data_IF_080272771783
#
_entry.id   IF_080272771783
#
_cell.length_a   1.000
_cell.length_b   1.000
_cell.length_c   1.000
_cell.angle_alpha   90.00
_cell.angle_beta   90.00
_cell.angle_gamma   90.00
#
_symmetry.space_group_name_H-M   'P 1'
#
loop_
_entity.id
_entity.type
_entity.pdbx_description
1 polymer ?
#
# COMPACT_ATOMS: atom_id res chain seq x y z
N UNK A 1 8.18 10.67 27.28
CA UNK A 1 7.00 9.59 26.92
C UNK A 1 7.73 7.99 26.02
N UNK A 2 7.20 6.75 26.76
CA UNK A 2 8.01 5.67 26.31
C UNK A 2 7.17 5.10 25.34
N UNK A 3 7.78 5.89 24.09
CA UNK A 3 7.41 5.49 22.87
C UNK A 3 7.39 3.57 22.68
N UNK A 4 6.58 2.88 22.99
CA UNK A 4 6.52 1.45 22.60
C UNK A 4 6.56 1.13 21.48
N UNK A 5 7.31 0.27 20.68
CA UNK A 5 7.33 -0.82 19.65
C UNK A 5 6.68 -0.69 18.89
N UNK A 6 6.28 0.00 17.48
CA UNK A 6 5.92 -1.14 16.68
C UNK A 6 5.18 -2.32 16.70
N UNK A 7 3.91 -3.22 16.66
CA UNK A 7 4.11 -4.54 16.64
C UNK A 7 4.34 -4.95 15.08
N UNK A 8 4.85 -6.02 14.71
CA UNK A 8 5.41 -6.55 13.51
C UNK A 8 4.07 -7.21 12.74
N UNK A 9 3.28 -6.25 12.13
CA UNK A 9 2.42 -6.95 11.77
C UNK A 9 3.19 -8.04 9.93
N UNK A 10 2.26 -9.15 10.15
CA UNK A 10 2.60 -10.07 9.17
C UNK A 10 0.99 -10.86 8.87
N UNK A 11 0.63 -11.12 8.22
CA UNK A 11 -0.50 -11.90 7.88
C UNK A 11 -0.27 -13.41 7.69
N UNK A 12 -0.99 -14.02 8.58
CA UNK A 12 -0.60 -15.39 8.70
C UNK A 12 -0.76 -16.11 7.52
N UNK A 13 0.33 -16.84 6.86
CA UNK A 13 -0.11 -17.51 5.53
C UNK A 13 -0.82 -18.91 6.07
N UNK A 14 -1.60 -19.42 5.31
CA UNK A 14 -2.24 -20.67 5.60
C UNK A 14 -1.11 -21.17 4.38
N UNK A 15 -0.93 -22.62 4.67
CA UNK A 15 -0.18 -23.25 3.54
C UNK A 15 -0.22 -23.62 2.90
N UNK A 16 -0.85 -23.02 1.60
CA UNK A 16 -0.85 -23.01 0.48
C UNK A 16 0.22 -24.44 -0.32
N UNK A 17 -0.27 -25.41 -0.44
CA UNK A 17 0.71 -26.41 -1.12
C UNK A 17 0.58 -26.40 -2.65
N UNK A 18 -0.19 -25.80 -3.51
CA UNK A 18 0.03 -25.33 -4.71
C UNK A 18 0.27 -24.27 -5.04
N UNK A 19 0.75 -23.08 -4.39
CA UNK A 19 1.67 -22.53 -4.44
C UNK A 19 3.37 -22.41 -4.73
N UNK A 20 3.51 -23.56 -3.97
CA UNK A 20 5.13 -24.00 -3.28
C UNK A 20 5.04 -25.28 -4.53
N UNK A 21 4.38 -25.79 -5.47
CA UNK A 21 4.44 -26.36 -6.21
C UNK A 21 4.89 -25.98 -7.62
N UNK A 22 3.99 -24.58 -8.06
CA UNK A 22 3.80 -23.32 -8.91
C UNK A 22 5.24 -22.88 -8.84
N UNK A 23 5.55 -22.25 -7.48
CA UNK A 23 7.09 -21.75 -7.31
C UNK A 23 8.40 -22.68 -7.55
N UNK A 24 8.03 -24.14 -7.87
CA UNK A 24 9.32 -24.63 -8.17
C UNK A 24 9.39 -24.90 -9.91
N UNK A 25 8.85 -24.42 -10.43
CA UNK A 25 8.46 -24.17 -12.00
C UNK A 25 8.42 -22.50 -12.22
N UNK A 26 8.45 -22.16 -11.36
CA UNK A 26 8.88 -20.25 -12.21
C UNK A 26 9.44 -19.76 -11.21
N UNK A 27 10.95 -19.76 -11.57
CA UNK A 27 11.95 -18.53 -10.75
C UNK A 27 11.45 -17.23 -10.43
N UNK A 28 10.79 -16.51 -11.41
CA UNK A 28 10.35 -15.38 -10.84
C UNK A 28 9.21 -15.72 -9.62
N UNK A 29 8.12 -16.08 -8.83
CA UNK A 29 7.54 -16.67 -8.42
C UNK A 29 7.89 -16.88 -7.05
N UNK A 30 9.26 -17.36 -7.19
CA UNK A 30 10.08 -18.25 -5.63
C UNK A 30 11.03 -16.73 -5.43
N UNK A 31 11.37 -16.26 -6.24
CA UNK A 31 12.51 -15.01 -6.60
C UNK A 31 11.89 -13.61 -5.45
N UNK A 32 10.43 -13.49 -6.20
CA UNK A 32 9.45 -11.99 -5.45
C UNK A 32 9.18 -12.73 -3.81
N UNK A 33 8.97 -13.97 -3.66
CA UNK A 33 8.28 -14.97 -2.45
C UNK A 33 9.14 -14.90 -1.46
N UNK A 34 10.84 -15.12 -2.00
CA UNK A 34 11.37 -14.81 -0.77
C UNK A 34 11.63 -13.46 -0.50
N UNK A 35 11.52 -11.93 -1.20
CA UNK A 35 11.73 -10.63 -0.67
C UNK A 35 10.65 -10.87 0.85
N UNK A 36 9.73 -11.22 0.68
CA UNK A 36 8.48 -10.38 1.98
C UNK A 36 9.35 -10.40 2.68
N UNK A 37 9.83 -11.27 3.55
CA UNK A 37 10.58 -11.43 4.83
C UNK A 37 11.76 -10.11 4.81
N UNK A 38 12.55 -10.12 4.32
CA UNK A 38 13.78 -9.07 4.36
C UNK A 38 12.68 -7.52 3.83
N UNK A 39 11.88 -7.74 3.09
CA UNK A 39 11.36 -6.31 3.12
C UNK A 39 10.57 -5.71 4.39
N UNK A 40 9.56 -6.90 4.65
CA UNK A 40 9.13 -6.44 5.94
C UNK A 40 9.92 -6.15 7.12
N UNK A 41 10.74 -6.35 6.99
CA UNK A 41 11.76 -6.35 8.32
C UNK A 41 12.64 -5.24 8.47
N UNK A 42 13.11 -4.97 6.62
CA UNK A 42 13.64 -3.79 6.29
C UNK A 42 12.80 -2.33 6.82
N UNK A 43 11.34 -2.12 6.77
CA UNK A 43 10.59 -1.76 7.09
C UNK A 43 10.16 -1.82 8.82
N UNK A 44 10.30 -2.62 9.34
CA UNK A 44 10.49 -2.68 10.48
C UNK A 44 11.47 -2.09 11.01
N UNK A 45 12.89 -1.98 10.64
CA UNK A 45 13.78 -1.56 11.22
C UNK A 45 13.63 0.25 10.72
N UNK A 46 13.15 0.68 9.62
CA UNK A 46 12.67 1.90 9.18
C UNK A 46 11.74 2.16 9.99
N UNK A 47 10.64 2.30 10.54
CA UNK A 47 9.44 2.45 11.51
C UNK A 47 10.24 2.31 12.45
N UNK A 48 11.13 1.49 13.32
CA UNK A 48 11.24 1.95 14.74
C UNK A 48 12.49 3.05 14.70
N UNK A 49 13.48 3.62 13.35
CA UNK A 49 14.05 4.74 13.50
C UNK A 49 12.99 5.97 13.44
N UNK A 50 12.45 6.10 12.48
CA UNK A 50 11.24 6.94 12.12
C UNK A 50 10.22 7.22 13.33
N UNK A 51 9.74 6.33 14.47
CA UNK A 51 8.90 6.42 15.27
C UNK A 51 9.39 7.54 16.23
N UNK A 52 10.80 7.70 16.16
CA UNK A 52 11.32 8.39 17.19
C UNK A 52 11.63 10.37 16.66
N UNK A 53 12.09 10.09 15.78
CA UNK A 53 11.63 11.10 15.00
C UNK A 53 10.97 12.48 15.11
N UNK A 54 10.85 13.57 15.10
CA UNK A 54 9.78 14.93 15.22
C UNK A 54 9.92 15.22 13.50
N UNK A 55 9.08 16.09 13.25
CA UNK A 55 8.96 16.57 11.86
C UNK A 55 7.86 16.33 11.21
N UNK A 56 7.18 16.45 10.07
CA UNK A 56 5.64 16.38 9.44
C UNK A 56 5.80 14.43 8.94
N UNK A 57 4.77 14.01 9.74
CA UNK A 57 4.28 12.61 9.74
C UNK A 57 3.69 11.85 8.23
N UNK A 58 4.05 11.12 7.38
CA UNK A 58 3.42 10.01 6.43
C UNK A 58 3.25 8.81 7.03
N UNK A 59 2.09 8.32 6.80
CA UNK A 59 1.34 6.90 7.49
C UNK A 59 1.24 6.44 6.04
N UNK A 60 1.54 5.04 5.85
CA UNK A 60 1.52 4.09 4.67
C UNK A 60 0.91 2.96 4.87
N UNK A 61 -0.62 3.02 4.48
CA UNK A 61 -1.39 1.63 4.84
C UNK A 61 -1.28 0.78 3.58
N UNK A 62 -1.78 -0.29 3.46
CA UNK A 62 -1.97 -1.27 2.40
C UNK A 62 -1.35 -2.80 2.18
N UNK A 63 -0.72 -3.03 1.45
CA UNK A 63 -0.54 -4.41 1.10
C UNK A 63 1.16 -4.59 0.45
N UNK A 64 1.88 -5.75 0.04
CA UNK A 64 2.78 -6.26 -0.57
C UNK A 64 3.39 -4.65 -1.80
N UNK A 65 2.62 -3.85 -2.02
CA UNK A 65 2.65 -3.19 -3.24
C UNK A 65 3.35 -2.01 -2.16
N UNK A 66 2.75 -1.50 -1.41
CA UNK A 66 3.32 -0.12 -0.49
C UNK A 66 4.63 -0.94 0.09
N UNK A 67 4.64 -2.04 0.07
CA UNK A 67 6.03 -2.42 0.54
C UNK A 67 7.37 -2.63 -0.29
N UNK A 68 6.85 -2.54 -1.43
CA UNK A 68 7.67 -2.12 -2.72
C UNK A 68 8.06 -3.56 -3.09
N UNK A 69 7.42 -4.88 -3.06
CA UNK A 69 7.56 -5.92 -3.00
C UNK A 69 7.63 -6.20 -4.41
N UNK A 70 8.65 -6.80 -5.23
CA UNK A 70 8.81 -6.97 -6.52
C UNK A 70 9.83 -6.18 -7.16
N UNK A 71 9.95 -4.77 -6.60
CA UNK A 71 11.40 -4.08 -6.88
C UNK A 71 12.45 -4.56 -6.59
N UNK A 72 13.74 -4.21 -6.75
CA UNK A 72 14.96 -4.50 -6.50
C UNK A 72 15.80 -4.81 -5.57
N UNK A 73 15.21 -3.48 -4.44
CA UNK A 73 15.22 -3.59 -3.35
C UNK A 73 14.09 -2.84 -2.39
N UNK A 74 14.00 -2.78 -1.30
CA UNK A 74 12.88 -2.00 -0.81
C UNK A 74 12.78 -0.83 -0.40
N UNK A 75 14.10 0.39 -0.93
CA UNK A 75 14.51 1.58 -1.21
C UNK A 75 13.97 2.03 -2.57
N UNK A 76 13.61 0.83 -3.67
CA UNK A 76 13.30 1.20 -4.84
C UNK A 76 11.65 1.00 -5.07
N UNK A 77 11.00 0.94 -3.74
CA UNK A 77 9.54 0.85 -3.84
C UNK A 77 9.21 2.41 -4.17
N UNK A 78 7.63 2.54 -4.38
CA UNK A 78 6.95 4.12 -4.77
C UNK A 78 7.20 4.91 -3.48
N UNK A 79 6.96 3.86 -2.33
CA UNK A 79 7.05 4.76 -0.69
C UNK A 79 8.10 5.42 -0.75
N UNK A 80 9.59 4.90 -0.88
CA UNK A 80 10.78 5.55 -0.29
C UNK A 80 11.04 6.55 -1.49
N UNK A 81 10.56 6.54 -3.22
CA UNK A 81 10.78 7.69 -3.81
C UNK A 81 9.24 9.02 -3.64
N UNK A 82 8.77 8.75 -3.20
CA UNK A 82 8.23 9.44 -2.53
C UNK A 82 8.34 10.38 -1.34
N UNK A 83 8.88 9.77 -0.30
CA UNK A 83 9.73 9.82 0.88
C UNK A 83 10.47 11.23 0.15
N UNK A 84 11.73 10.70 -0.91
CA UNK A 84 12.92 11.66 -1.04
C UNK A 84 12.23 13.04 -1.80
N UNK A 85 11.00 12.38 -2.07
CA UNK A 85 10.18 13.97 -3.30
C UNK A 85 9.83 14.96 -2.26
N UNK A 86 9.18 14.35 -0.90
CA UNK A 86 9.02 15.13 -0.13
C UNK A 86 10.13 15.86 1.31
N UNK A 87 11.06 15.29 1.13
CA UNK A 87 12.27 15.70 2.08
C UNK A 87 13.36 16.83 1.38
N UNK A 88 12.98 16.66 -0.39
CA UNK A 88 13.41 18.06 -0.82
C UNK A 88 12.65 19.51 -0.23
N UNK A 89 11.02 18.93 -0.34
CA UNK A 89 10.31 20.37 -0.10
C UNK A 89 10.36 20.40 1.76
N UNK A 90 10.65 19.46 2.41
CA UNK A 90 11.07 19.70 3.87
C UNK A 90 11.97 18.34 4.72
N UNK A 91 13.35 18.42 4.88
CA UNK A 91 13.99 17.70 4.98
C UNK A 91 13.43 16.41 6.61
N UNK A 92 12.43 17.16 7.11
CA UNK A 92 12.02 16.57 8.58
C UNK A 92 11.23 15.47 8.00
N UNK A 93 10.34 15.93 6.76
CA UNK A 93 9.50 14.41 6.75
C UNK A 93 10.11 12.86 6.86
N UNK A 94 8.86 12.46 7.64
CA UNK A 94 8.90 10.67 7.93
C UNK A 94 7.70 10.09 7.78
N UNK A 95 8.37 8.75 7.18
CA UNK A 95 7.12 7.90 6.78
C UNK A 95 7.21 6.51 8.20
N UNK A 96 5.68 6.15 8.36
CA UNK A 96 5.89 5.15 8.75
C UNK A 96 4.92 3.99 7.70
N UNK A 97 5.67 3.16 7.51
CA UNK A 97 5.03 2.12 6.39
C UNK A 97 4.37 1.06 7.48
N UNK A 98 3.07 0.76 7.66
CA UNK A 98 2.19 0.10 8.23
C UNK A 98 1.38 -1.11 7.16
N UNK A 99 2.26 -1.15 6.15
CA UNK A 99 1.42 -2.58 5.05
C UNK A 99 2.18 -3.86 5.41
N UNK A 100 1.01 -4.49 4.75
CA UNK A 100 1.76 -6.24 5.04
C UNK A 100 1.53 -7.29 3.90
N UNK A 101 2.48 -7.31 3.81
CA UNK A 101 2.13 -8.36 2.63
C UNK A 101 1.33 -9.40 2.74
N UNK A 102 0.09 -9.04 1.70
CA UNK A 102 -0.70 -10.48 1.42
C UNK A 102 -2.09 -9.47 2.14
N UNK A 103 -1.92 -8.72 2.62
CA UNK A 103 -3.13 -7.78 3.78
C UNK A 103 -4.61 -7.58 2.32
N UNK A 104 -5.98 -7.91 2.64
CA UNK A 104 -6.70 -7.70 2.52
C UNK A 104 -7.06 -6.12 3.14
N UNK A 105 -8.34 -5.67 2.49
CA UNK A 105 -9.07 -4.59 2.77
C UNK A 105 -9.26 -4.79 4.56
N UNK A 106 -10.35 -5.73 5.00
CA UNK A 106 -10.06 -6.05 6.55
C UNK A 106 -8.47 -6.45 7.67
N UNK A 107 -7.76 -6.49 7.08
CA UNK A 107 -6.59 -6.08 7.48
C UNK A 107 -6.18 -4.44 8.03
N UNK A 108 -6.62 -3.66 6.73
CA UNK A 108 -6.25 -2.65 7.00
C UNK A 108 -7.01 -1.96 8.01
N UNK A 109 -8.86 -1.87 8.04
CA UNK A 109 -9.12 -1.32 8.97
C UNK A 109 -8.83 -2.14 10.45
N UNK A 110 -8.48 -3.48 10.77
CA UNK A 110 -8.19 -3.93 12.01
C UNK A 110 -7.05 -4.19 12.74
N UNK A 111 -6.16 -3.85 12.06
CA UNK A 111 -4.69 -4.19 12.16
C UNK A 111 -3.88 -2.57 12.00
N UNK A 112 -4.09 -2.22 10.82
CA UNK A 112 -3.27 -0.83 10.37
C UNK A 112 -3.22 0.22 10.93
N UNK A 113 -5.20 0.34 10.75
CA UNK A 113 -5.68 1.62 11.52
C UNK A 113 -5.73 2.14 12.92
N UNK A 114 -5.62 1.10 13.57
CA UNK A 114 -5.45 0.99 15.31
C UNK A 114 -4.31 1.51 15.87
N UNK A 115 -3.45 0.84 14.93
CA UNK A 115 -1.68 1.37 15.71
C UNK A 115 -1.31 3.36 15.41
N UNK A 116 -2.13 3.65 14.46
CA UNK A 116 -2.05 4.87 14.32
C UNK A 116 -3.03 5.58 14.91
N UNK A 117 -4.64 5.21 15.34
CA UNK A 117 -5.76 5.98 16.27
C UNK A 117 -5.05 5.04 18.10
N UNK A 118 -4.07 4.37 18.39
CA UNK A 118 -4.02 3.76 19.45
C UNK A 118 -2.24 4.86 19.95
N UNK A 119 -1.90 5.75 19.51
CA UNK A 119 -1.10 6.18 19.25
C UNK A 119 -1.24 7.86 19.10
N UNK A 120 -0.68 8.46 20.07
CA UNK A 120 -1.51 10.23 19.74
C UNK A 120 -0.08 11.09 18.45
N UNK A 121 -0.60 10.14 17.02
CA UNK A 121 0.36 10.43 15.97
C UNK A 121 -0.55 11.49 15.11
N UNK A 122 -0.44 12.37 14.74
CA UNK A 122 -0.83 12.80 14.04
C UNK A 122 -0.26 12.97 12.51
N UNK A 123 -0.58 12.43 11.96
CA UNK A 123 -0.27 12.58 10.42
C UNK A 123 -0.57 13.56 9.62
N UNK A 124 0.03 13.73 8.88
CA UNK A 124 -0.48 15.35 7.58
C UNK A 124 -0.21 14.50 6.49
N UNK A 125 0.20 13.33 6.45
CA UNK A 125 -0.54 12.45 5.01
C UNK A 125 -0.66 11.31 6.00
N UNK A 126 -2.09 10.62 5.16
CA UNK A 126 -2.30 9.33 4.60
C UNK A 126 -2.22 8.75 3.33
N UNK A 127 -1.51 7.35 3.08
CA UNK A 127 -1.79 6.87 2.19
C UNK A 127 -2.62 5.65 2.35
N UNK A 128 -3.44 4.85 1.47
CA UNK A 128 -3.80 3.34 1.02
C UNK A 128 -3.39 3.39 -0.26
N UNK A 129 -3.25 1.94 -0.15
CA UNK A 129 -3.36 0.98 -1.46
C UNK A 129 -3.65 -0.59 -1.15
N UNK A 130 -4.68 -0.54 -1.31
CA UNK A 130 -5.33 -2.10 -1.05
C UNK A 130 -6.00 -2.34 -2.19
N UNK A 131 -7.12 -4.12 -2.16
CA UNK A 131 -7.65 -4.47 -2.45
C UNK A 131 -7.36 -5.33 -3.81
N UNK A 132 -6.14 -5.51 -4.49
CA UNK A 132 -5.87 -6.74 -5.07
C UNK A 132 -5.66 -7.87 -4.12
N UNK A 133 -5.46 -8.09 -3.07
CA UNK A 133 -5.25 -9.63 -2.22
C UNK A 133 -7.00 -10.24 -1.97
N UNK A 134 -7.89 -8.80 -2.27
CA UNK A 134 -9.25 -9.72 -2.12
C UNK A 134 -9.40 -10.20 -3.66
N UNK A 135 -9.85 -9.24 -4.61
CA UNK A 135 -9.71 -10.29 -5.67
C UNK A 135 -9.37 -11.35 -5.90
N UNK A 136 -7.77 -11.53 -5.85
CA UNK A 136 -7.41 -12.66 -6.05
C UNK A 136 -7.75 -14.01 -5.01
N UNK A 137 -8.16 -13.70 -3.61
CA UNK A 137 -8.66 -14.43 -2.73
C UNK A 137 -10.15 -15.05 -2.83
N UNK A 138 -10.76 -14.66 -4.27
CA UNK A 138 -12.01 -14.78 -4.61
C UNK A 138 -13.17 -14.24 -4.28
N UNK A 139 -13.05 -12.86 -3.14
CA UNK A 139 -14.45 -12.41 -2.71
C UNK A 139 -15.08 -11.91 -3.66
N UNK A 140 -16.58 -12.81 -3.24
CA UNK A 140 -17.95 -11.53 -4.13
C UNK A 140 -18.08 -11.00 -4.35
N UNK A 141 -18.57 -9.89 -5.25
CA UNK A 141 -19.51 -8.24 -5.69
C UNK A 141 -19.36 -7.77 -4.20
N UNK A 142 -20.30 -8.40 -3.35
CA UNK A 142 -21.10 -8.16 -2.52
C UNK A 142 -20.21 -7.73 -1.34
N UNK A 143 -19.35 -8.48 -1.15
CA UNK A 143 -18.20 -8.86 0.02
C UNK A 143 -17.05 -7.56 -0.45
N UNK A 144 -16.73 -7.52 -1.45
CA UNK A 144 -15.72 -6.27 -1.69
C UNK A 144 -16.45 -4.83 -1.66
N UNK A 145 -18.02 -4.79 -2.02
CA UNK A 145 -18.38 -3.78 -1.70
C UNK A 145 -18.94 -3.18 0.02
N UNK A 146 -18.85 -4.17 0.54
CA UNK A 146 -19.00 -4.20 2.10
C UNK A 146 -17.73 -4.14 2.32
N UNK A 147 -16.33 -4.30 2.26
CA UNK A 147 -15.38 -4.04 2.65
C UNK A 147 -14.88 -2.90 2.29
N UNK A 148 -14.76 -2.68 0.81
CA UNK A 148 -14.61 -1.18 0.59
C UNK A 148 -15.16 -0.16 1.61
N UNK A 149 -16.69 -0.02 1.76
CA UNK A 149 -17.65 0.62 2.21
C UNK A 149 -17.08 0.65 4.02
N UNK A 150 -16.47 -0.57 4.18
CA UNK A 150 -16.29 -0.44 5.58
C UNK A 150 -14.66 -0.18 5.81
N UNK A 151 -13.49 0.37 4.61
CA UNK A 151 -12.72 0.76 4.63
C UNK A 151 -12.28 1.86 4.61
N UNK A 152 -13.23 2.83 3.77
CA UNK A 152 -13.26 4.11 3.85
C UNK A 152 -14.33 4.99 4.48
N UNK A 153 -15.47 4.09 5.49
CA UNK A 153 -15.65 4.62 6.47
C UNK A 153 -14.69 4.58 7.96
N UNK A 154 -13.62 3.76 7.40
CA UNK A 154 -12.63 3.70 8.95
C UNK A 154 -11.24 4.58 8.52
N UNK A 155 -10.72 4.91 7.41
CA UNK A 155 -9.86 5.46 7.42
C UNK A 155 -9.90 6.85 7.40
N UNK A 156 -8.57 7.40 7.97
CA UNK A 156 -9.00 8.74 7.93
C UNK A 156 -9.44 10.00 7.03
N UNK A 157 -9.98 11.08 7.79
CA UNK A 157 -10.89 11.72 6.52
C UNK A 157 -9.54 12.51 5.41
N UNK A 158 -9.30 12.76 4.37
CA UNK A 158 -8.30 13.08 3.53
C UNK A 158 -7.34 11.96 2.96
N UNK A 159 -7.47 11.25 3.36
CA UNK A 159 -6.70 9.99 3.29
C UNK A 159 -6.56 9.52 1.56
N UNK A 160 -5.55 9.55 0.99
CA UNK A 160 -5.31 9.21 -0.46
C UNK A 160 -5.35 7.94 -1.02
N UNK A 161 -6.11 7.59 -1.20
CA UNK A 161 -6.55 5.96 -2.19
C UNK A 161 -5.53 5.69 -3.49
N UNK A 162 -5.27 4.82 -3.26
CA UNK A 162 -4.65 4.25 -4.56
C UNK A 162 -6.03 3.52 -5.01
N UNK A 163 -6.72 4.19 -6.48
CA UNK A 163 -7.75 3.53 -6.91
C UNK A 163 -7.14 2.42 -7.50
N UNK A 164 -7.28 0.89 -7.44
CA UNK A 164 -7.12 0.21 -8.06
C UNK A 164 -7.80 -0.43 -8.53
N UNK A 165 -8.30 -2.16 -8.52
CA UNK A 165 -9.22 -2.82 -9.10
C UNK A 165 -8.91 -4.22 -9.57
N UNK A 166 -9.17 -5.41 -9.72
CA UNK A 166 -9.04 -6.46 -10.20
C UNK A 166 -10.30 -6.78 -11.05
N UNK A 167 -10.12 -8.21 -11.74
CA UNK A 167 -10.30 -9.26 -12.70
C UNK A 167 -11.89 -9.08 -12.61
N UNK A 168 -13.03 -8.58 -13.40
CA UNK A 168 -14.26 -9.30 -13.92
C UNK A 168 -15.18 -7.70 -13.48
N UNK A 169 -16.00 -7.18 -14.06
CA UNK A 169 -16.55 -6.00 -14.37
C UNK A 169 -17.57 -5.65 -13.01
N UNK A 170 -18.32 -7.12 -12.96
CA UNK A 170 -19.43 -6.50 -11.66
C UNK A 170 -18.32 -6.12 -10.68
N UNK A 171 -17.24 -7.34 -10.10
CA UNK A 171 -16.63 -7.19 -9.03
C UNK A 171 -16.12 -5.92 -8.74
N UNK A 172 -15.53 -5.51 -9.88
CA UNK A 172 -14.42 -4.27 -9.98
C UNK A 172 -15.67 -2.59 -9.90
N UNK A 173 -16.59 -2.89 -10.17
CA UNK A 173 -17.94 -1.71 -10.16
C UNK A 173 -18.58 -1.54 -8.55
N UNK A 174 -18.48 -2.87 -7.77
CA UNK A 174 -18.69 -2.96 -6.79
C UNK A 174 -17.71 -2.41 -6.08
N UNK A 175 -16.23 -3.14 -5.87
CA UNK A 175 -15.40 -2.43 -5.09
C UNK A 175 -15.21 -0.82 -5.35
N UNK A 176 -15.00 0.13 -6.55
CA UNK A 176 -15.43 1.12 -6.82
C UNK A 176 -16.33 2.03 -6.30
N UNK A 177 -17.19 1.52 -6.23
CA UNK A 177 -18.76 2.41 -5.98
C UNK A 177 -18.51 2.86 -4.20
N UNK A 178 -18.09 2.59 -3.53
CA UNK A 178 -17.97 3.35 -2.22
C UNK A 178 -16.86 3.88 -2.35
N UNK A 179 -15.84 3.98 -3.15
CA UNK A 179 -14.87 4.69 -3.23
C UNK A 179 -14.90 5.80 -4.08
N UNK A 180 -15.69 5.93 -4.92
CA UNK A 180 -16.02 6.90 -6.09
C UNK A 180 -17.42 7.51 -5.52
N UNK A 181 -17.80 7.36 -4.08
CA UNK A 181 -19.07 7.92 -3.27
C UNK A 181 -18.70 8.86 -2.79
N UNK A 182 -16.81 8.20 -1.97
CA UNK A 182 -16.11 9.10 -1.02
C UNK A 182 -15.44 10.00 -1.45
N UNK A 183 -15.32 9.75 -2.82
CA UNK A 183 -14.27 10.75 -3.55
C UNK A 183 -15.25 11.86 -3.81
N UNK A 184 -16.44 11.85 -4.18
CA UNK A 184 -17.02 12.52 -4.65
C UNK A 184 -17.99 13.91 -3.59
N UNK A 185 -17.66 13.55 -1.74
CA UNK A 185 -17.92 14.11 -1.07
C UNK A 185 -16.44 14.52 -0.08
N UNK A 186 -15.20 14.50 -0.94
CA UNK A 186 -14.13 14.68 -0.43
C UNK A 186 -13.77 13.88 0.91
N UNK A 187 -14.37 13.11 1.26
CA UNK A 187 -14.01 12.39 2.58
C UNK A 187 -12.52 11.24 2.43
N UNK A 188 -12.31 11.02 0.98
CA UNK A 188 -10.94 10.45 0.63
C UNK A 188 -10.15 11.54 -0.63
N UNK A 189 -9.14 11.28 -1.06
CA UNK A 189 -8.42 11.54 -1.78
C UNK A 189 -8.32 10.24 -3.21
N UNK A 190 -7.82 10.57 -4.62
CA UNK A 190 -7.67 9.56 -5.00
C UNK A 190 -6.41 9.67 -6.03
N UNK A 191 -5.68 8.77 -6.43
CA UNK A 191 -5.10 8.67 -7.52
C UNK A 191 -5.10 7.21 -8.04
N UNK A 192 -4.33 7.54 -9.40
CA UNK A 192 -4.54 6.33 -9.98
C UNK A 192 -3.25 5.33 -10.55
N UNK A 193 -2.60 4.56 -9.20
CA UNK A 193 -1.25 3.85 -9.38
C UNK A 193 -1.45 3.49 -10.30
N UNK A 194 -1.65 2.53 -11.63
CA UNK A 194 -1.44 1.64 -12.17
C UNK A 194 -1.69 1.96 -13.67
N UNK A 195 -1.56 3.70 -13.73
CA UNK A 195 -1.52 4.29 -15.23
C UNK A 195 -0.24 4.17 -15.77
N UNK A 196 -0.07 3.58 -16.43
CA UNK A 196 1.04 3.48 -16.56
C UNK A 196 1.50 3.66 -18.47
N UNK A 197 2.19 4.81 -18.69
CA UNK A 197 2.68 4.64 -20.11
C UNK A 197 3.13 3.83 -21.13
N UNK A 198 3.90 2.78 -20.41
CA UNK A 198 3.71 1.50 -21.26
C UNK A 198 3.79 0.13 -19.90
N UNK A 199 3.58 -0.68 -20.74
CA UNK A 199 4.05 -2.31 -19.39
C UNK A 199 5.08 -3.15 -19.69
N UNK A 200 5.84 -2.92 -20.77
CA UNK A 200 6.55 -3.39 -20.76
C UNK A 200 8.30 -2.67 -20.03
N UNK A 201 8.31 -4.02 -18.98
CA UNK A 201 9.51 -3.59 -17.57
C UNK A 201 8.70 -3.56 -16.81
N UNK A 202 7.43 -3.16 -16.63
CA UNK A 202 6.94 -2.37 -14.78
C UNK A 202 6.33 -3.59 -14.62
N UNK A 203 6.59 -4.76 -14.54
CA UNK A 203 6.30 -6.21 -13.79
C UNK A 203 7.24 -6.52 -13.31
N UNK A 204 7.37 -7.37 -12.17
CA UNK A 204 8.38 -8.09 -11.44
C UNK A 204 8.18 -9.51 -12.40
N UNK A 205 9.62 -9.92 -12.15
CA UNK A 205 9.91 -11.54 -12.71
C UNK A 205 7.92 -12.77 -12.57
N UNK A 206 7.63 -12.37 -11.53
CA UNK A 206 5.70 -12.74 -10.79
C UNK A 206 5.62 -12.78 -12.21
N UNK A 207 5.45 -11.57 -12.91
CA UNK A 207 4.45 -10.99 -13.55
C UNK A 207 3.30 -10.44 -12.86
N UNK A 208 3.60 -10.46 -11.49
CA UNK A 208 2.20 -9.91 -11.05
C UNK A 208 2.47 -8.65 -9.78
N UNK A 209 3.46 -8.32 -9.33
CA UNK A 209 4.23 -7.02 -8.57
C UNK A 209 4.12 -6.07 -9.58
N UNK A 210 4.65 -4.49 -9.08
CA UNK A 210 5.52 -3.82 -10.00
C UNK A 210 6.72 -4.14 -9.99
N UNK A 211 7.75 -4.03 -10.98
CA UNK A 211 8.89 -3.67 -10.78
C UNK A 211 9.58 -2.55 -10.44
N UNK A 212 10.78 -1.83 -10.39
CA UNK A 212 11.43 -0.60 -10.44
C UNK A 212 10.91 0.03 -10.92
N UNK A 213 10.56 0.17 -12.47
CA UNK A 213 10.01 1.33 -13.34
C UNK A 213 8.45 1.15 -12.88
N UNK A 214 7.42 -0.07 -12.85
CA UNK A 214 6.16 -0.07 -11.90
C UNK A 214 6.18 0.64 -10.67
N UNK A 215 6.90 0.47 -9.91
CA UNK A 215 7.43 1.37 -8.56
C UNK A 215 7.52 3.22 -9.07
N UNK A 216 7.88 3.05 -10.10
CA UNK A 216 8.21 4.50 -10.39
C UNK A 216 7.15 5.25 -11.22
N UNK A 217 6.42 4.87 -11.46
CA UNK A 217 5.56 5.40 -11.96
C UNK A 217 4.30 5.59 -11.09
N UNK A 218 3.86 4.38 -10.35
CA UNK A 218 3.45 4.60 -8.72
C UNK A 218 3.57 6.01 -8.60
N UNK A 219 4.85 5.80 -7.93
CA UNK A 219 5.24 7.21 -7.39
C UNK A 219 4.54 8.79 -8.12
N UNK A 220 5.57 8.39 -9.39
CA UNK A 220 5.31 9.66 -10.29
C UNK A 220 3.39 10.13 -10.49
N UNK A 221 2.21 8.99 -10.20
CA UNK A 221 1.16 9.28 -10.61
C UNK A 221 0.61 9.78 -9.02
N UNK A 222 1.27 9.25 -8.03
CA UNK A 222 0.85 9.94 -6.42
C UNK A 222 1.28 11.23 -6.66
N UNK A 223 2.75 11.39 -7.01
CA UNK A 223 3.09 13.28 -7.23
C UNK A 223 2.51 13.65 -7.58
N UNK A 224 1.96 13.73 -8.89
CA UNK A 224 1.46 14.39 -10.04
C UNK A 224 0.08 14.87 -9.40
N UNK A 225 -0.79 13.67 -8.53
CA UNK A 225 -2.33 13.79 -8.25
C UNK A 225 -1.83 14.65 -6.55
N UNK A 226 -0.83 14.80 -5.80
CA UNK A 226 -0.84 15.30 -4.68
C UNK A 226 -0.15 16.76 -4.68
N UNK A 227 0.91 17.04 -5.67
CA UNK A 227 1.22 18.27 -6.47
C UNK A 227 0.30 19.03 -6.57
N UNK A 228 -1.03 18.41 -7.72
CA UNK A 228 -1.68 19.73 -7.79
C UNK A 228 -2.68 19.71 -7.30
N UNK A 229 -3.04 19.87 -5.83
CA UNK A 229 -3.77 19.89 -5.03
C UNK A 229 -2.86 20.88 -3.69
N UNK A 230 -1.52 21.03 -3.98
CA UNK A 230 -0.67 21.73 -2.97
C UNK A 230 0.31 22.90 -3.94
N UNK A 231 -0.49 22.57 -4.96
CA UNK A 231 0.45 24.13 -5.73
C UNK A 231 -0.35 25.23 -5.74
N UNK A 232 -0.25 26.18 -4.65
CA UNK A 232 -0.76 27.65 -4.49
C UNK A 232 0.14 28.64 -5.63
#
# INVERSE_FOLDING_TARGET
>A
MTTTPLPRLRVRRKPWNLTRLAARFADGIAHVDAQREPFARWWDEHNARELHRDGPLWIALGDSSVQGVGASSPEAGWVPDVLGRLRELDSDWRVLNLAMTGAKMHHVVEEQIPLVAGRSLEPLLVTCMIGTNDFIGGSTAGRLEADATRLVDRLPTGTWLGRGGGPGRKRSEAFRRPLDAALKTGRIKGFEPYRWPTREGTLAPDRFHPGDLGYRYIADNFWAAWSAEHRD
#
